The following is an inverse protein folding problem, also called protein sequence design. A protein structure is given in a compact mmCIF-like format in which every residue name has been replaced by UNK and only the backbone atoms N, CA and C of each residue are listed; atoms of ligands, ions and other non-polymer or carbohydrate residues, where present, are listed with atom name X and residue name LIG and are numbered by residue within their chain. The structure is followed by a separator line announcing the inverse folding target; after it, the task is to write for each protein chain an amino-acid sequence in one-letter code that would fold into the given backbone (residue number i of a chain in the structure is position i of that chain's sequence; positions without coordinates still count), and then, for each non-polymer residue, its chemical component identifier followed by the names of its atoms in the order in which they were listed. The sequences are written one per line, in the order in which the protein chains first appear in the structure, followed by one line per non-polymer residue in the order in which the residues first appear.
data_IF_131592882091
#
_entry.id   IF_131592882091
#
_cell.length_a   1.000
_cell.length_b   1.000
_cell.length_c   1.000
_cell.angle_alpha   90.00
_cell.angle_beta   90.00
_cell.angle_gamma   90.00
#
_symmetry.space_group_name_H-M   'P 1'
#
loop_
_entity.id
_entity.type
_entity.pdbx_description
1 polymer ?
#
# COMPACT_ATOMS: atom_id res chain seq x y z
N UNK A 1 12.41 -6.45 8.10
CA UNK A 1 11.06 -6.28 7.93
C UNK A 1 10.16 -5.77 7.63
N UNK A 2 9.96 -4.59 8.63
CA UNK A 2 9.38 -3.27 9.04
C UNK A 2 10.63 -2.22 7.86
N UNK A 3 11.34 -2.24 8.20
CA UNK A 3 12.51 -1.30 7.18
C UNK A 3 12.32 -1.82 6.12
N UNK A 4 12.76 -3.10 5.43
CA UNK A 4 12.73 -3.21 4.45
C UNK A 4 10.79 -2.71 3.98
N UNK A 5 9.93 -2.78 4.23
CA UNK A 5 8.86 -1.88 3.62
C UNK A 5 8.45 -0.81 3.85
N UNK A 6 9.31 -0.35 4.58
CA UNK A 6 9.59 1.47 4.61
C UNK A 6 10.20 1.81 3.66
N UNK A 7 11.28 1.21 3.47
CA UNK A 7 12.32 1.51 2.24
C UNK A 7 11.24 1.50 0.60
N UNK A 8 10.83 0.35 0.33
CA UNK A 8 9.82 -0.58 -0.46
C UNK A 8 8.70 1.18 -0.42
N UNK A 9 8.17 1.35 0.42
CA UNK A 9 7.02 2.51 0.57
C UNK A 9 7.29 4.28 0.17
N UNK A 10 8.75 4.32 0.46
CA UNK A 10 9.39 5.52 0.19
C UNK A 10 9.85 5.27 -1.72
N UNK A 11 10.36 4.12 -1.93
CA UNK A 11 10.72 4.19 -3.20
C UNK A 11 9.61 3.88 -4.00
N UNK A 12 8.49 3.41 -3.70
CA UNK A 12 7.46 3.48 -4.40
C UNK A 12 6.34 4.77 -4.46
N UNK A 13 6.37 5.62 -3.25
CA UNK A 13 5.82 7.17 -3.32
C UNK A 13 6.44 8.41 -3.98
N UNK A 14 7.95 7.55 -4.95
CA UNK A 14 8.65 8.56 -5.35
C UNK A 14 7.69 8.15 -7.17
N UNK A 15 7.95 7.06 -7.39
CA UNK A 15 7.33 6.46 -8.42
C UNK A 15 6.04 6.50 -8.56
N UNK A 16 5.17 5.98 -8.03
CA UNK A 16 3.20 6.49 -7.72
C UNK A 16 3.19 7.48 -6.50
N UNK A 17 3.27 8.52 -6.87
CA UNK A 17 3.17 9.63 -6.13
C UNK A 17 1.06 9.56 -5.58
N UNK A 18 1.03 9.67 -6.98
CA UNK A 18 -0.43 9.23 -7.01
C UNK A 18 -1.42 9.25 -6.44
N UNK A 19 -0.77 7.44 -5.20
CA UNK A 19 -1.06 6.85 -4.11
C UNK A 19 -0.44 7.31 -3.15
N UNK A 20 -0.92 6.71 -1.69
CA UNK A 20 -0.10 7.38 -0.76
C UNK A 20 0.39 5.85 -0.35
N UNK A 21 1.18 5.77 0.12
CA UNK A 21 2.10 4.45 0.61
C UNK A 21 2.32 4.70 2.01
N UNK A 22 2.37 3.71 2.99
CA UNK A 22 2.48 3.53 4.50
C UNK A 22 2.76 2.35 5.30
N UNK A 23 3.66 2.35 5.93
CA UNK A 23 3.60 0.94 6.46
C UNK A 23 2.97 0.95 7.89
N UNK A 24 2.19 0.16 8.44
CA UNK A 24 1.32 -0.22 9.74
C UNK A 24 1.49 -1.48 9.95
N UNK A 25 1.46 -1.55 11.40
CA UNK A 25 1.58 -3.11 12.16
C UNK A 25 -0.03 -3.40 12.73
N UNK A 26 0.07 -4.53 12.31
CA UNK A 26 -1.38 -5.29 12.79
C UNK A 26 -0.80 -6.12 13.13
N UNK A 27 -1.17 -6.80 14.81
CA UNK A 27 -1.10 -7.61 15.50
C UNK A 27 0.49 -8.24 15.69
N UNK A 28 1.60 -6.70 15.51
CA UNK A 28 3.58 -7.19 15.41
C UNK A 28 3.74 -7.73 14.04
N UNK A 29 2.63 -8.00 13.06
CA UNK A 29 3.32 -7.68 11.97
C UNK A 29 2.97 -6.39 10.96
N UNK A 30 4.14 -5.97 10.09
CA UNK A 30 4.25 -4.78 9.31
C UNK A 30 3.43 -5.17 8.03
N UNK A 31 2.37 -4.06 7.39
CA UNK A 31 1.38 -4.28 6.70
C UNK A 31 2.09 -3.25 5.51
N UNK A 32 2.42 -3.44 4.18
CA UNK A 32 2.57 -2.22 3.60
C UNK A 32 0.76 -1.73 2.75
N UNK A 33 0.56 -0.80 3.50
CA UNK A 33 -1.02 0.01 2.91
C UNK A 33 -0.99 1.02 2.03
N UNK A 34 -1.22 0.38 0.79
CA UNK A 34 -1.47 1.55 0.02
C UNK A 34 -3.21 2.18 -0.26
N UNK A 35 -2.99 3.43 -0.52
CA UNK A 35 -4.22 4.06 -0.47
C UNK A 35 -4.21 5.47 -2.07
N UNK A 36 -5.54 4.65 -2.52
CA UNK A 36 -6.10 5.71 -3.19
C UNK A 36 -6.56 7.05 -3.17
N UNK A 37 -6.41 7.83 -3.67
CA UNK A 37 -7.62 9.62 -3.39
C UNK A 37 -8.94 9.03 -4.08
N UNK A 38 -9.98 9.42 -3.33
CA UNK A 38 -11.50 9.77 -3.66
C UNK A 38 -11.67 9.80 -5.48
N UNK A 39 -12.14 8.56 -6.01
CA UNK A 39 -12.28 8.49 -7.38
C UNK A 39 -11.33 7.71 -8.48
N UNK A 40 -10.25 7.38 -7.51
CA UNK A 40 -9.16 6.67 -8.41
C UNK A 40 -8.72 5.55 -8.08
N UNK A 41 -9.78 4.27 -7.30
CA UNK A 41 -9.46 3.15 -6.86
C UNK A 41 -9.11 2.05 -7.55
N UNK A 42 -8.87 2.19 -9.09
CA UNK A 42 -8.50 1.67 -9.77
C UNK A 42 -6.95 1.80 -10.34
N UNK A 43 -6.61 2.54 -9.74
CA UNK A 43 -4.90 3.15 -9.56
C UNK A 43 -4.55 1.82 -8.46
N UNK A 44 -4.93 1.52 -7.65
CA UNK A 44 -4.20 0.38 -6.59
C UNK A 44 -4.17 -1.09 -7.31
N UNK A 45 -5.38 -1.38 -7.82
CA UNK A 45 -5.54 -2.73 -8.58
C UNK A 45 -4.28 -3.28 -9.06
N UNK A 46 -3.73 -2.55 -9.95
CA UNK A 46 -2.41 -3.24 -10.62
C UNK A 46 -1.14 -3.12 -9.64
N UNK A 47 -0.93 -2.48 -8.99
CA UNK A 47 -0.33 -2.32 -7.29
C UNK A 47 -0.72 -3.42 -6.68
N UNK A 48 -1.55 -3.81 -6.19
CA UNK A 48 -2.30 -4.92 -5.32
C UNK A 48 -1.65 -6.21 -6.46
N UNK A 49 -1.89 -6.29 -7.57
CA UNK A 49 -1.46 -7.31 -8.34
C UNK A 49 -0.26 -7.72 -8.18
N UNK A 50 0.73 -6.56 -8.09
CA UNK A 50 1.99 -6.97 -8.27
C UNK A 50 2.55 -7.41 -6.84
N UNK A 51 2.02 -7.06 -5.82
CA UNK A 51 2.39 -7.95 -4.77
C UNK A 51 1.37 -9.32 -4.14
N UNK A 52 0.63 -9.58 -5.23
CA UNK A 52 -0.20 -10.47 -4.58
C UNK A 52 -0.50 -10.18 -3.78
N UNK A 53 -0.90 -8.99 -3.42
CA UNK A 53 -2.64 -8.46 -2.00
C UNK A 53 -3.98 -8.18 -2.98
N UNK A 54 -4.60 -8.81 -2.00
CA UNK A 54 -6.34 -8.47 -2.31
C UNK A 54 -6.58 -7.49 -2.29
N UNK A 55 -7.86 -6.95 -2.97
CA UNK A 55 -8.69 -5.56 -2.11
C UNK A 55 -8.79 -5.59 -1.32
N UNK A 56 -8.20 -5.05 -0.25
CA UNK A 56 -9.10 -5.22 1.40
C UNK A 56 -9.72 -4.06 1.81
N UNK A 57 -11.31 -4.60 1.33
CA UNK A 57 -12.31 -3.98 1.95
C UNK A 57 -12.17 -4.11 3.75
N UNK A 58 -11.83 -2.56 4.28
CA UNK A 58 -11.72 -2.57 5.64
C UNK A 58 -13.08 -2.19 5.77
N UNK A 59 -13.89 -2.97 6.42
CA UNK A 59 -15.33 -2.80 6.60
C UNK A 59 -15.00 -1.86 8.10
N UNK A 60 -15.04 -0.63 8.18
CA UNK A 60 -15.06 0.37 9.49
C UNK A 60 -15.89 -0.15 10.20
#
# INVERSE_FOLDING_TARGET
MQEELADLAAAEQTCCSFVAWSVTEVQGHPILRVTAPAGATEAVTPIAALFGAGPQTVSQ
#
